data_IF_319528110847
#
_entry.id   IF_319528110847
#
_cell.length_a   1.000
_cell.length_b   1.000
_cell.length_c   1.000
_cell.angle_alpha   90.00
_cell.angle_beta   90.00
_cell.angle_gamma   90.00
#
_symmetry.space_group_name_H-M   'P 1'
#
loop_
_entity.id
_entity.type
_entity.pdbx_description
1 polymer ?
#
# COMPACT_ATOMS: atom_id res chain seq x y z
N UNK A 1 -2.74 4.15 29.30
CA UNK A 1 -2.92 2.69 28.76
C UNK A 1 -4.58 2.07 27.80
N UNK A 2 -5.28 3.18 28.19
CA UNK A 2 -6.86 2.82 27.43
C UNK A 2 -6.74 3.70 25.75
N UNK A 3 -6.12 4.50 25.88
CA UNK A 3 -5.97 5.44 24.16
C UNK A 3 -5.09 4.42 23.11
N UNK A 4 -4.02 3.00 23.89
CA UNK A 4 -3.26 2.69 22.76
C UNK A 4 -4.07 1.20 22.71
N UNK A 5 -4.72 0.70 23.40
CA UNK A 5 -5.78 -0.22 23.37
C UNK A 5 -6.53 -0.27 22.21
N UNK A 6 -7.72 1.18 22.11
CA UNK A 6 -8.51 1.69 21.39
C UNK A 6 -7.95 1.69 19.83
N UNK A 7 -6.43 2.39 19.79
CA UNK A 7 -5.59 2.83 18.33
C UNK A 7 -5.33 1.31 17.77
N UNK A 8 -5.21 0.64 18.17
CA UNK A 8 -4.74 -0.93 18.18
C UNK A 8 -6.00 -1.62 17.73
N UNK A 9 -7.36 -1.63 18.03
CA UNK A 9 -8.80 -2.05 18.16
C UNK A 9 -8.90 -1.61 16.16
N UNK A 10 -8.93 -0.28 16.21
CA UNK A 10 -9.14 0.51 15.05
C UNK A 10 -8.48 -0.27 14.09
N UNK A 11 -6.99 0.02 14.20
CA UNK A 11 -5.89 -0.60 13.11
C UNK A 11 -6.07 -1.90 12.57
N UNK A 12 -7.01 -2.91 13.70
CA UNK A 12 -7.26 -4.16 13.07
C UNK A 12 -8.55 -4.17 12.24
N UNK A 13 -9.51 -3.45 12.74
CA UNK A 13 -10.56 -3.13 11.96
C UNK A 13 -10.56 -2.98 10.85
N UNK A 14 -9.46 -1.84 10.49
CA UNK A 14 -9.42 -1.52 9.32
C UNK A 14 -8.42 -2.55 8.25
N UNK A 15 -7.54 -3.23 9.05
CA UNK A 15 -7.49 -4.53 8.56
C UNK A 15 -8.45 -5.39 8.14
N UNK A 16 -8.94 -5.92 8.82
CA UNK A 16 -10.09 -6.55 8.78
C UNK A 16 -10.69 -6.31 7.23
N UNK A 17 -11.70 -5.15 7.34
CA UNK A 17 -11.98 -4.84 6.15
C UNK A 17 -11.86 -4.63 4.79
N UNK A 18 -10.39 -4.25 5.04
CA UNK A 18 -9.50 -3.88 3.73
C UNK A 18 -9.03 -5.58 2.61
N UNK A 19 -9.06 -6.12 4.15
CA UNK A 19 -9.22 -8.11 3.86
C UNK A 19 -9.88 -8.72 2.86
N UNK A 20 -11.43 -7.89 3.71
CA UNK A 20 -12.88 -8.52 3.05
C UNK A 20 -13.31 -8.09 2.25
N UNK A 21 -12.93 -7.67 1.31
CA UNK A 21 -12.96 -6.72 0.36
C UNK A 21 -12.25 -6.17 -0.99
N UNK A 22 -10.83 -6.65 -0.53
CA UNK A 22 -10.08 -6.41 -1.21
C UNK A 22 -9.90 -6.72 -2.93
N UNK A 23 -10.57 -6.14 -3.50
CA UNK A 23 -10.52 -5.83 -5.51
C UNK A 23 -8.58 -5.40 -4.89
N UNK A 24 -8.12 -5.81 -6.26
CA UNK A 24 -6.54 -5.21 -6.26
C UNK A 24 -6.21 -4.35 -6.65
N UNK A 25 -5.88 -3.29 -6.24
CA UNK A 25 -5.42 -1.86 -6.52
C UNK A 25 -5.46 -1.54 -8.06
N UNK A 26 -5.77 -0.67 -8.81
CA UNK A 26 -5.41 -0.15 -10.30
C UNK A 26 -3.68 0.54 -10.03
N UNK A 27 -2.95 0.39 -10.88
CA UNK A 27 -2.04 1.10 -11.22
C UNK A 27 -2.30 2.73 -10.99
N UNK A 28 -3.72 3.60 -11.20
CA UNK A 28 -3.84 4.71 -10.82
C UNK A 28 -3.80 4.42 -9.43
N UNK A 29 -4.56 3.98 -8.22
CA UNK A 29 -4.80 3.62 -6.86
C UNK A 29 -3.15 3.80 -6.39
N UNK A 30 -2.49 3.03 -6.74
CA UNK A 30 -0.81 2.71 -6.17
C UNK A 30 -0.54 3.58 -6.52
N UNK A 31 -0.61 5.17 -7.32
CA UNK A 31 0.18 6.46 -7.56
C UNK A 31 -0.46 6.90 -6.48
N UNK A 32 -1.99 7.37 -6.22
CA UNK A 32 -2.53 7.78 -5.40
C UNK A 32 -1.98 7.18 -3.96
N UNK A 33 -1.96 6.03 -3.44
CA UNK A 33 -1.75 6.32 -2.08
C UNK A 33 0.04 6.21 -1.95
N UNK A 34 0.81 6.61 -3.21
CA UNK A 34 2.33 6.72 -3.01
C UNK A 34 1.99 8.50 -2.65
N UNK A 35 1.46 9.43 -3.21
CA UNK A 35 1.42 10.68 -3.23
C UNK A 35 0.66 10.70 -1.29
N UNK A 36 -0.21 10.40 -1.26
CA UNK A 36 -1.09 10.07 0.36
C UNK A 36 0.22 10.10 1.53
N UNK A 37 0.69 8.85 1.47
CA UNK A 37 1.86 9.10 2.14
C UNK A 37 3.47 9.61 1.89
N UNK A 38 3.60 10.52 0.90
CA UNK A 38 4.59 11.45 0.67
C UNK A 38 5.88 11.11 0.05
N UNK A 39 5.50 9.87 -0.12
CA UNK A 39 6.97 8.86 -0.63
C UNK A 39 7.32 9.08 -2.31
N UNK A 40 8.39 8.91 -2.50
CA UNK A 40 9.14 8.87 -3.92
C UNK A 40 9.26 7.26 -4.34
N UNK A 41 9.58 6.79 -5.22
CA UNK A 41 9.01 5.50 -5.94
C UNK A 41 10.02 4.89 -5.45
N UNK A 42 11.27 5.59 -4.90
CA UNK A 42 12.19 4.43 -4.35
C UNK A 42 11.78 4.42 -3.15
N UNK A 43 11.43 4.89 -2.57
CA UNK A 43 11.05 4.97 -1.17
C UNK A 43 9.79 4.26 -0.67
N UNK A 44 8.92 3.90 -2.01
CA UNK A 44 7.85 2.86 -1.98
C UNK A 44 8.28 1.83 -1.98
N UNK A 45 9.25 1.56 -3.44
CA UNK A 45 9.49 0.60 -3.44
C UNK A 45 10.25 -0.39 -1.99
N UNK A 46 11.06 0.56 -1.42
CA UNK A 46 11.70 0.04 -0.34
C UNK A 46 11.17 -0.50 1.26
N UNK A 47 9.91 0.50 1.15
CA UNK A 47 8.91 0.27 2.13
C UNK A 47 7.74 -1.35 1.99
N UNK A 48 7.55 -1.58 0.69
CA UNK A 48 7.42 -2.31 0.19
C UNK A 48 8.25 -3.99 -0.10
N UNK A 49 9.25 -3.86 -0.07
CA UNK A 49 10.42 -4.79 -0.23
C UNK A 49 10.46 -5.23 -1.15
N UNK A 50 10.30 -4.39 -2.32
CA UNK A 50 10.48 -4.45 -4.19
C UNK A 50 11.85 -3.91 -4.77
N UNK A 51 12.27 -4.23 -5.33
CA UNK A 51 12.77 -3.62 -6.53
C UNK A 51 12.23 -2.23 -7.51
N UNK A 52 13.03 -0.85 -7.36
CA UNK A 52 12.25 0.20 -7.85
C UNK A 52 11.91 0.07 -9.47
N UNK A 53 12.67 -0.67 -10.37
CA UNK A 53 12.21 -1.08 -11.16
C UNK A 53 10.48 -1.91 -11.21
N UNK A 54 10.70 -2.75 -10.48
CA UNK A 54 9.25 -3.53 -10.40
C UNK A 54 8.10 -2.78 -10.16
N UNK A 55 8.53 -1.92 -8.83
CA UNK A 55 7.43 -0.56 -8.62
C UNK A 55 7.00 -0.07 -9.34
N UNK A 56 7.79 0.54 -10.29
CA UNK A 56 7.52 1.67 -11.81
C UNK A 56 6.82 0.44 -12.99
N UNK A 57 7.00 -0.61 -12.86
CA UNK A 57 6.47 -1.47 -13.89
C UNK A 57 5.01 -1.69 -13.40
N UNK A 58 4.55 -1.44 -11.84
CA UNK A 58 3.02 -1.82 -11.35
C UNK A 58 2.56 -0.46 -11.05
N UNK A 59 3.50 0.70 -10.84
CA UNK A 59 2.73 2.02 -11.39
C UNK A 59 2.16 2.34 -12.47
N UNK A 60 2.69 1.59 -13.90
CA UNK A 60 2.61 1.96 -14.91
C UNK A 60 1.59 1.00 -15.16
N UNK A 61 1.51 0.02 -14.91
CA UNK A 61 0.58 -1.37 -14.98
C UNK A 61 0.99 -2.13 -16.15
N UNK A 62 1.96 -1.66 -16.96
CA UNK A 62 2.89 -2.77 -17.64
C UNK A 62 4.16 -2.60 -17.48
N UNK A 63 4.83 -3.97 -17.70
CA UNK A 63 6.15 -4.80 -17.66
C UNK A 63 6.83 -4.22 -18.57
N UNK A 64 8.01 -3.04 -18.34
CA UNK A 64 8.81 -2.60 -19.19
C UNK A 64 9.87 -3.78 -19.74
N UNK A 65 10.12 -5.27 -19.46
CA UNK A 65 10.51 -6.09 -19.99
C UNK A 65 9.62 -6.83 -21.29
N UNK A 66 8.28 -7.61 -20.50
CA UNK A 66 7.17 -8.43 -21.78
C UNK A 66 6.21 -7.40 -22.19
N UNK A 67 6.25 -6.06 -22.13
CA UNK A 67 5.24 -5.08 -22.24
C UNK A 67 3.80 -6.00 -21.75
N UNK A 68 3.95 -7.19 -21.19
CA UNK A 68 2.71 -7.27 -20.44
C UNK A 68 1.91 -5.88 -19.52
N UNK A 69 0.40 -6.32 -19.28
CA UNK A 69 -0.45 -5.64 -18.25
C UNK A 69 0.18 -6.14 -17.01
N UNK A 70 0.50 -5.10 -15.91
CA UNK A 70 0.76 -6.12 -14.75
C UNK A 70 -0.43 -5.53 -13.95
N UNK A 71 -1.25 -6.42 -13.24
CA UNK A 71 -2.14 -5.94 -12.36
C UNK A 71 -1.19 -5.94 -11.01
N UNK A 72 -1.62 -4.74 -10.12
CA UNK A 72 -1.33 -5.06 -8.85
C UNK A 72 -1.92 -6.41 -8.01
N UNK A 73 -0.80 -7.34 -7.44
CA UNK A 73 -1.41 -8.37 -6.82
C UNK A 73 -2.16 -7.26 -5.29
N UNK A 74 -3.09 -8.78 -5.11
CA UNK A 74 -4.29 -8.73 -3.91
C UNK A 74 -2.89 -8.38 -2.44
N UNK A 75 -1.77 -9.49 -2.65
CA UNK A 75 -0.70 -9.24 -1.54
C UNK A 75 -0.13 -7.25 -1.43
N UNK A 76 0.28 -7.15 -2.45
CA UNK A 76 0.58 -5.49 -2.64
C UNK A 76 -0.29 -4.86 -1.78
N UNK A 77 -1.58 -4.64 -2.76
CA UNK A 77 -3.01 -3.82 -2.26
C UNK A 77 -3.04 -4.17 -0.36
N UNK A 78 -2.78 -5.57 0.16
CA UNK A 78 -2.98 -5.55 1.30
C UNK A 78 -1.71 -4.56 2.21
N UNK A 79 -0.45 -4.89 1.57
CA UNK A 79 0.62 -4.48 2.19
C UNK A 79 0.64 -2.80 2.23
N UNK A 80 -0.04 -2.10 0.95
CA UNK A 80 -0.21 -0.78 1.14
C UNK A 80 -1.32 -0.63 1.98
N UNK A 81 -2.52 -0.93 2.29
CA UNK A 81 -3.10 -0.76 3.43
C UNK A 81 -3.00 -0.93 4.29
N UNK A 82 -1.89 -1.88 4.80
CA UNK A 82 -1.22 -2.07 6.55
C UNK A 82 0.13 -0.91 6.29
N UNK A 83 0.58 -0.31 5.88
CA UNK A 83 1.43 1.03 5.69
C UNK A 83 0.57 1.85 5.67
N UNK A 84 -0.31 2.58 5.06
CA UNK A 84 -1.27 3.43 5.53
C UNK A 84 -2.11 3.64 6.76
N UNK A 85 -2.63 2.31 7.18
CA UNK A 85 -2.73 2.29 8.40
C UNK A 85 -2.02 2.66 9.83
N UNK A 86 -0.97 2.11 9.58
CA UNK A 86 0.28 2.38 10.67
C UNK A 86 0.88 3.81 10.30
N UNK A 87 0.78 4.45 9.38
CA UNK A 87 1.04 5.73 9.12
C UNK A 87 0.34 7.03 9.77
N UNK A 88 -0.81 6.78 9.67
CA UNK A 88 -2.50 7.27 10.15
C UNK A 88 -2.27 7.18 11.36
N UNK A 89 -1.80 6.18 12.22
CA UNK A 89 -1.67 6.02 13.62
C UNK A 89 -0.81 6.18 14.05
N UNK A 90 0.31 6.59 13.90
CA UNK A 90 1.78 7.31 13.89
C UNK A 90 1.32 8.74 13.85
N UNK A 91 1.18 9.51 13.03
CA UNK A 91 1.09 11.01 12.60
C UNK A 91 -0.19 11.63 13.80
N UNK A 92 -1.17 10.86 14.62
CA UNK A 92 -1.36 11.30 15.64
C UNK A 92 -1.06 11.38 17.09
N UNK A 93 0.21 10.93 17.09
CA UNK A 93 1.02 11.02 18.29
C UNK A 93 1.81 12.54 18.17
#
# INVERSE_FOLDING_TARGET
MTKEITNGEKALALLQAACAQMEPMTPAQLRDWQKRMGLTGRGAARLLGMSATAYLDRVNGKSYTTGQQITVSRVITLACTALEAVHIANSQR
#
